data_IF_109809692559
#
_entry.id   IF_109809692559
#
_cell.length_a   1.000
_cell.length_b   1.000
_cell.length_c   1.000
_cell.angle_alpha   90.00
_cell.angle_beta   90.00
_cell.angle_gamma   90.00
#
_symmetry.space_group_name_H-M   'P 1'
#
loop_
_entity.id
_entity.type
_entity.pdbx_description
1 polymer ?
#
# COMPACT_ATOMS: atom_id res chain seq x y z
N UNK A 1 -10.81 5.84 5.64
CA UNK A 1 -11.00 5.81 4.34
C UNK A 1 -12.94 5.70 4.37
N UNK A 2 -13.84 5.73 3.45
CA UNK A 2 -14.71 4.97 3.52
C UNK A 2 -14.83 4.04 2.46
N UNK A 3 -15.45 3.03 2.75
CA UNK A 3 -16.07 1.35 1.25
C UNK A 3 -17.37 1.53 2.00
N UNK A 4 -18.43 1.11 0.86
CA UNK A 4 -19.15 0.49 1.14
C UNK A 4 -20.15 1.05 1.75
N UNK A 5 -20.25 2.52 1.69
CA UNK A 5 -21.30 3.18 3.07
C UNK A 5 -20.87 3.38 4.21
N UNK A 6 -19.96 2.98 4.74
CA UNK A 6 -19.32 3.07 6.20
C UNK A 6 -17.39 3.33 6.10
N UNK A 7 -17.28 3.93 7.06
CA UNK A 7 -16.25 4.26 7.62
C UNK A 7 -15.15 3.46 8.49
N UNK A 8 -14.04 3.17 8.10
CA UNK A 8 -12.96 2.70 8.97
C UNK A 8 -13.02 3.00 10.06
N UNK A 9 -13.32 1.94 11.11
CA UNK A 9 -13.33 2.71 12.40
C UNK A 9 -11.89 3.42 12.83
N UNK A 10 -10.78 3.16 12.61
CA UNK A 10 -9.76 4.05 13.11
C UNK A 10 -9.96 5.37 12.16
N UNK A 11 -9.74 6.27 13.01
CA UNK A 11 -9.09 7.22 12.68
C UNK A 11 -7.40 7.76 12.52
N UNK A 12 -7.65 9.10 12.15
CA UNK A 12 -5.88 9.51 11.91
C UNK A 12 -5.40 9.13 13.50
N UNK A 13 -6.20 9.53 14.46
CA UNK A 13 -5.79 9.79 16.16
C UNK A 13 -5.30 8.47 16.41
N UNK A 14 -6.70 7.49 16.51
CA UNK A 14 -6.48 6.12 16.81
C UNK A 14 -5.54 4.98 16.19
N UNK A 15 -5.70 5.29 15.08
CA UNK A 15 -4.30 4.25 13.83
C UNK A 15 -3.33 4.97 14.19
N UNK A 16 -2.80 5.81 14.08
CA UNK A 16 -1.40 6.79 14.27
C UNK A 16 -1.30 6.03 15.88
N UNK A 17 -2.39 6.33 17.05
CA UNK A 17 -1.47 5.52 18.18
C UNK A 17 -1.04 4.64 18.62
N UNK A 18 -2.17 3.49 17.22
CA UNK A 18 -1.77 2.06 17.28
C UNK A 18 -0.15 1.82 16.79
N UNK A 19 -0.69 2.72 15.16
CA UNK A 19 1.38 2.97 14.83
C UNK A 19 2.18 2.92 16.22
N UNK A 20 2.16 3.80 16.99
CA UNK A 20 2.93 4.56 17.69
C UNK A 20 3.64 3.19 18.72
N UNK A 21 2.07 2.50 19.16
CA UNK A 21 2.76 1.29 19.86
C UNK A 21 3.32 0.03 19.50
N UNK A 22 2.86 -0.02 18.34
CA UNK A 22 3.33 -0.86 17.48
C UNK A 22 5.02 -0.60 16.80
N UNK A 23 5.38 0.65 16.96
CA UNK A 23 7.05 1.01 16.33
C UNK A 23 6.86 1.90 15.17
N UNK A 24 5.50 2.01 14.97
CA UNK A 24 5.38 2.66 13.09
C UNK A 24 5.39 4.08 13.83
N UNK A 25 6.62 5.06 13.09
CA UNK A 25 6.58 6.32 13.65
C UNK A 25 6.05 7.44 12.01
N UNK A 26 5.93 7.02 11.16
CA UNK A 26 5.20 7.53 10.27
C UNK A 26 4.64 6.52 9.23
N UNK A 27 3.31 7.03 8.79
CA UNK A 27 2.28 6.57 7.68
C UNK A 27 2.35 7.46 6.72
N UNK A 28 1.93 7.06 5.62
CA UNK A 28 1.02 7.85 4.46
C UNK A 28 -0.43 7.56 3.99
N UNK A 29 -0.89 8.22 3.92
CA UNK A 29 -2.41 7.89 3.41
C UNK A 29 -2.74 8.26 2.44
N UNK A 30 -3.89 7.99 1.95
CA UNK A 30 -4.55 7.56 0.54
C UNK A 30 -5.86 8.25 0.67
N UNK A 31 -5.26 10.11 0.04
CA UNK A 31 -6.49 10.99 -0.07
C UNK A 31 -7.58 10.18 -1.75
N UNK A 32 -8.93 10.33 -1.33
CA UNK A 32 -9.80 10.12 -2.05
C UNK A 32 -10.34 11.47 -2.30
N UNK A 33 -10.24 11.17 -3.56
CA UNK A 33 -11.38 12.59 -4.34
C UNK A 33 -12.73 12.81 -3.95
N UNK A 34 -13.29 13.99 -3.50
CA UNK A 34 -14.62 13.99 -3.19
C UNK A 34 -15.24 15.03 -4.59
N UNK A 35 -16.16 13.75 -5.19
CA UNK A 35 -16.48 13.67 -6.68
C UNK A 35 -16.01 14.50 -7.63
N UNK A 36 -14.62 13.76 -7.83
CA UNK A 36 -13.51 13.99 -8.58
C UNK A 36 -12.48 14.72 -8.12
N UNK A 37 -12.55 15.84 -7.78
CA UNK A 37 -11.99 17.09 -7.03
C UNK A 37 -10.96 16.48 -6.21
N UNK A 38 -9.88 16.80 -6.65
CA UNK A 38 -8.50 16.23 -6.22
C UNK A 38 -8.33 17.45 -4.79
N UNK A 39 -8.63 18.68 -5.24
CA UNK A 39 -8.34 19.74 -4.11
C UNK A 39 -9.45 19.60 -2.59
N UNK A 40 -10.47 19.08 -3.29
CA UNK A 40 -11.54 19.19 -2.00
C UNK A 40 -11.15 17.81 -1.33
N UNK A 41 -10.83 16.43 -1.98
CA UNK A 41 -10.31 15.21 -1.24
C UNK A 41 -9.68 15.73 -0.38
N UNK A 42 -8.24 16.46 -0.76
CA UNK A 42 -7.15 16.92 0.18
C UNK A 42 -7.62 17.41 1.47
N UNK A 43 -8.05 18.64 0.87
CA UNK A 43 -9.03 19.73 2.13
C UNK A 43 -9.91 18.63 3.21
N UNK A 44 -10.56 17.35 2.56
CA UNK A 44 -11.37 16.71 3.62
C UNK A 44 -10.58 15.95 4.44
N UNK A 45 -9.22 15.50 4.15
CA UNK A 45 -8.63 14.85 4.89
C UNK A 45 -7.16 15.55 5.85
N UNK A 46 -7.00 16.64 5.06
CA UNK A 46 -6.14 17.86 5.93
C UNK A 46 -7.10 18.26 7.22
N UNK A 47 -8.29 18.34 7.35
CA UNK A 47 -9.62 18.33 8.23
C UNK A 47 -9.33 16.47 8.93
N UNK A 48 -9.17 15.81 8.59
CA UNK A 48 -9.50 14.42 9.42
C UNK A 48 -7.93 14.07 10.19
N UNK A 49 -6.54 14.84 9.69
CA UNK A 49 -5.51 14.93 10.28
C UNK A 49 -5.45 15.53 10.92
N UNK A 50 -6.14 16.57 11.33
CA UNK A 50 -5.84 18.15 12.62
C UNK A 50 -5.63 16.86 13.66
N UNK A 51 -6.58 16.02 14.24
CA UNK A 51 -5.95 15.38 15.40
C UNK A 51 -5.10 14.20 15.44
N UNK A 52 -3.72 14.77 14.18
CA UNK A 52 -2.76 13.31 14.36
C UNK A 52 -1.77 13.34 14.95
N UNK A 53 -1.56 12.09 15.62
CA UNK A 53 -0.14 11.77 16.81
C UNK A 53 1.16 12.12 16.10
N UNK A 54 0.80 11.45 15.23
CA UNK A 54 2.25 10.87 14.62
C UNK A 54 2.38 11.48 13.26
N UNK A 55 3.54 11.69 12.69
CA UNK A 55 4.23 12.52 11.17
C UNK A 55 3.04 11.46 10.51
N UNK A 56 2.59 12.12 9.43
CA UNK A 56 2.27 11.70 8.47
C UNK A 56 2.05 12.05 6.72
N UNK A 57 1.93 11.56 5.67
CA UNK A 57 2.08 12.04 4.11
C UNK A 57 0.75 11.80 3.72
N UNK A 58 0.71 12.37 2.37
CA UNK A 58 -0.36 11.51 1.69
C UNK A 58 0.24 11.10 0.18
N UNK A 59 -0.65 10.09 -0.41
CA UNK A 59 -0.95 9.64 -1.80
C UNK A 59 -2.23 10.28 -2.00
N UNK A 60 -2.03 10.86 -3.25
CA UNK A 60 -3.50 11.18 -3.90
C UNK A 60 -3.93 10.35 -4.95
N UNK A 61 -5.66 9.39 -4.68
CA UNK A 61 -6.18 8.81 -5.55
C UNK A 61 -6.39 9.66 -7.07
N UNK A 62 -6.28 8.63 -8.23
CA UNK A 62 -6.89 9.39 -9.37
C UNK A 62 -8.12 8.29 -9.99
N UNK A 63 -9.47 8.73 -10.07
CA UNK A 63 -10.62 8.33 -10.32
C UNK A 63 -10.92 8.47 -11.55
N UNK A 64 -10.43 9.71 -12.52
CA UNK A 64 -10.79 10.03 -13.49
C UNK A 64 -9.49 10.83 -13.99
N UNK A 65 -9.55 11.18 -15.60
CA UNK A 65 -8.50 11.53 -16.13
C UNK A 65 -9.13 13.18 -17.01
N UNK A 66 -8.95 14.40 -16.86
CA UNK A 66 -9.09 15.54 -17.81
C UNK A 66 -8.11 16.26 -17.11
N UNK A 67 -8.58 17.77 -18.26
CA UNK A 67 -7.54 18.91 -17.76
C UNK A 67 -7.59 19.55 -16.83
N UNK A 68 -8.74 19.47 -15.78
CA UNK A 68 -8.89 19.61 -14.27
C UNK A 68 -7.81 19.05 -13.35
N UNK A 69 -8.25 17.71 -13.33
CA UNK A 69 -7.20 16.19 -13.11
C UNK A 69 -5.55 16.70 -13.34
N UNK A 70 -5.22 16.70 -14.21
CA UNK A 70 -4.34 17.16 -14.76
C UNK A 70 -3.10 18.07 -14.25
N UNK A 71 -3.88 19.46 -14.23
CA UNK A 71 -3.58 20.62 -13.08
C UNK A 71 -3.53 20.38 -11.64
N UNK A 72 -5.15 19.87 -11.52
CA UNK A 72 -4.43 19.74 -9.81
C UNK A 72 -3.79 18.82 -9.42
N UNK A 73 -2.92 17.68 -10.33
CA UNK A 73 -1.98 17.02 -10.21
C UNK A 73 -0.67 17.82 -10.01
N UNK A 74 -0.68 18.79 -10.47
CA UNK A 74 0.43 20.05 -10.63
C UNK A 74 0.32 20.47 -9.67
N UNK A 75 -1.04 21.47 -8.68
CA UNK A 75 -0.73 21.52 -7.75
C UNK A 75 -0.60 20.97 -6.61
N UNK A 76 -0.88 19.53 -6.38
CA UNK A 76 -0.36 18.55 -5.40
C UNK A 76 0.89 17.99 -5.75
N UNK A 77 1.55 18.39 -6.35
CA UNK A 77 3.15 18.00 -6.33
C UNK A 77 4.00 19.64 -5.84
N UNK A 78 3.41 20.54 -6.68
CA UNK A 78 4.35 21.18 -6.63
C UNK A 78 3.93 22.76 -5.03
N UNK A 79 2.71 22.88 -4.67
CA UNK A 79 2.32 23.32 -3.76
C UNK A 79 1.92 22.68 -2.72
N UNK A 80 1.32 21.40 -2.70
CA UNK A 80 1.03 20.29 -1.52
C UNK A 80 2.09 19.45 -1.13
N UNK A 81 2.95 19.19 -1.79
CA UNK A 81 3.74 18.07 -1.54
C UNK A 81 3.48 16.66 -1.32
N UNK A 82 2.51 16.34 -2.56
CA UNK A 82 2.62 15.49 -2.74
C UNK A 82 3.37 14.66 -4.28
N UNK A 83 4.09 13.53 -4.32
CA UNK A 83 4.72 13.50 -4.90
C UNK A 83 4.10 11.87 -5.57
N UNK A 84 3.40 11.52 -5.09
CA UNK A 84 2.99 10.30 -5.72
C UNK A 84 1.23 10.01 -5.75
N UNK A 85 1.04 9.20 -6.45
CA UNK A 85 -0.81 9.43 -7.41
C UNK A 85 -1.23 7.81 -7.52
N UNK A 86 -2.17 7.13 -6.99
CA UNK A 86 -2.60 6.31 -6.92
C UNK A 86 -4.12 5.93 -8.01
N UNK A 87 -3.70 4.89 -8.52
CA UNK A 87 -4.43 4.45 -9.64
C UNK A 87 -5.37 3.00 -9.31
N UNK A 88 -6.62 2.36 -9.46
CA UNK A 88 -7.27 1.50 -9.17
C UNK A 88 -7.76 0.31 -10.54
N UNK A 89 -7.15 -0.42 -10.63
CA UNK A 89 -7.56 -1.49 -12.07
C UNK A 89 -8.79 -2.25 -11.75
N UNK A 90 -9.04 -2.14 -10.70
CA UNK A 90 -10.63 -2.80 -9.77
C UNK A 90 -11.33 -1.95 -9.60
N UNK A 91 -12.48 -2.63 -8.78
CA UNK A 91 -13.64 -1.82 -8.54
C UNK A 91 -14.54 -0.84 -9.60
N UNK A 92 -14.58 -1.62 -10.53
CA UNK A 92 -15.65 -1.79 -11.53
C UNK A 92 -16.83 -0.34 -11.52
N UNK A 93 -16.83 0.03 -11.72
CA UNK A 93 -18.05 1.22 -11.52
C UNK A 93 -17.92 2.07 -10.66
N UNK A 94 -16.78 2.27 -9.96
CA UNK A 94 -16.42 3.16 -8.03
C UNK A 94 -14.97 3.60 -8.09
N UNK A 95 -14.05 3.06 -8.62
CA UNK A 95 -12.63 3.53 -8.67
C UNK A 95 -11.66 3.04 -9.95
N UNK A 96 -12.24 2.23 -10.33
CA UNK A 96 -11.39 1.35 -11.87
C UNK A 96 -11.29 2.62 -13.01
N UNK A 97 -10.20 2.88 -13.49
CA UNK A 97 -9.67 3.36 -14.45
C UNK A 97 -9.20 2.37 -15.35
N UNK A 98 -9.94 3.04 -16.80
CA UNK A 98 -9.10 2.12 -17.98
C UNK A 98 -7.52 2.03 -18.44
N UNK A 99 -7.28 1.68 -19.36
CA UNK A 99 -5.58 1.87 -20.04
C UNK A 99 -5.52 2.83 -20.57
N UNK A 100 -6.36 3.81 -20.69
CA UNK A 100 -6.64 4.93 -21.34
C UNK A 100 -5.76 6.05 -20.83
N UNK A 101 -7.01 5.96 -19.43
CA UNK A 101 -6.83 7.01 -18.02
C UNK A 101 -5.28 7.07 -17.47
N UNK A 102 -4.76 5.38 -17.33
CA UNK A 102 -3.77 5.20 -16.96
C UNK A 102 -2.48 5.44 -17.49
N UNK A 103 -2.94 5.31 -19.31
CA UNK A 103 -1.59 6.21 -19.59
C UNK A 103 -1.61 7.73 -19.79
N UNK A 104 -2.65 8.18 -19.52
CA UNK A 104 -2.61 9.79 -19.70
C UNK A 104 -1.88 10.51 -18.02
N UNK A 105 -2.47 9.56 -17.07
CA UNK A 105 -1.47 9.33 -15.78
C UNK A 105 -0.48 9.11 -15.17
N UNK A 106 0.06 8.01 -16.12
CA UNK A 106 1.09 7.83 -15.96
C UNK A 106 2.73 8.82 -16.84
N UNK A 107 1.95 9.61 -17.93
CA UNK A 107 2.60 10.48 -18.89
C UNK A 107 2.49 11.89 -17.86
N UNK A 108 1.21 12.20 -17.14
CA UNK A 108 1.21 13.32 -15.93
C UNK A 108 2.05 12.84 -14.81
N UNK A 109 1.82 11.65 -14.79
CA UNK A 109 3.31 11.31 -13.19
C UNK A 109 4.99 12.00 -13.31
N UNK A 110 5.48 10.67 -14.64
CA UNK A 110 6.59 11.75 -15.21
C UNK A 110 6.98 12.98 -15.48
N UNK A 111 6.05 13.67 -16.03
CA UNK A 111 6.41 14.73 -16.36
C UNK A 111 6.23 15.37 -15.29
N UNK A 112 5.59 15.61 -13.45
CA UNK A 112 5.94 16.43 -12.47
C UNK A 112 7.25 15.56 -11.90
N UNK A 113 7.94 14.20 -11.90
CA UNK A 113 8.44 13.55 -11.03
C UNK A 113 7.77 12.73 -10.14
N UNK A 114 6.20 12.56 -9.94
CA UNK A 114 5.51 11.79 -9.06
C UNK A 114 5.46 10.53 -9.50
N UNK A 115 5.40 9.64 -7.97
CA UNK A 115 5.72 7.88 -8.39
C UNK A 115 4.09 7.24 -8.68
N UNK A 116 3.81 6.65 -10.14
CA UNK A 116 2.30 6.37 -9.82
C UNK A 116 2.61 4.90 -9.09
N UNK A 117 1.64 4.82 -8.92
CA UNK A 117 0.72 3.43 -7.46
C UNK A 117 -0.35 2.59 -8.27
N UNK A 118 -0.25 1.66 -8.38
CA UNK A 118 -1.17 1.06 -8.70
C UNK A 118 -1.82 0.01 -7.86
N UNK A 119 -3.23 -0.57 -7.63
CA UNK A 119 -3.76 -1.39 -7.24
C UNK A 119 -4.22 -2.51 -8.42
N UNK A 120 -3.90 -3.51 -8.58
CA UNK A 120 -3.40 -4.48 -9.19
C UNK A 120 -4.23 -5.65 -9.71
N UNK A 121 -5.32 -5.34 -9.99
CA UNK A 121 -6.52 -6.64 -10.36
C UNK A 121 -6.78 -6.43 -10.95
N UNK A 122 -7.45 -7.37 -12.42
CA UNK A 122 -8.05 -7.20 -13.08
C UNK A 122 -9.70 -7.05 -13.22
N UNK A 123 -10.09 -5.75 -13.02
CA UNK A 123 -11.13 -5.42 -12.52
C UNK A 123 -12.84 -6.15 -13.12
N UNK A 124 -12.39 -5.89 -14.67
CA UNK A 124 -13.70 -6.52 -15.40
C UNK A 124 -13.67 -8.32 -14.91
N UNK A 125 -12.87 -8.70 -14.93
CA UNK A 125 -12.63 -9.93 -14.52
C UNK A 125 -12.75 -10.54 -13.02
N UNK A 126 -13.04 -9.83 -11.82
CA UNK A 126 -12.93 -10.03 -10.78
C UNK A 126 -14.42 -9.38 -10.85
N UNK A 127 -15.36 -8.67 -11.34
CA UNK A 127 -16.48 -8.38 -11.23
C UNK A 127 -17.31 -9.42 -12.21
N UNK A 128 -16.80 -10.42 -12.84
CA UNK A 128 -17.13 -11.45 -13.77
C UNK A 128 -17.21 -12.75 -12.27
N UNK A 129 -16.28 -12.79 -11.95
CA UNK A 129 -15.50 -13.84 -11.22
C UNK A 129 -17.01 -14.04 -10.04
N UNK A 130 -17.11 -13.12 -9.16
CA UNK A 130 -18.10 -12.57 -8.06
C UNK A 130 -19.51 -12.67 -8.51
N UNK A 131 -20.04 -12.36 -9.78
CA UNK A 131 -21.30 -12.87 -10.33
C UNK A 131 -21.24 -14.29 -10.79
N UNK A 132 -20.11 -15.07 -10.65
CA UNK A 132 -19.96 -16.21 -11.21
C UNK A 132 -20.17 -17.47 -9.81
N UNK A 133 -19.67 -16.53 -8.72
CA UNK A 133 -19.83 -17.25 -7.11
C UNK A 133 -21.12 -16.87 -6.37
N UNK A 134 -21.97 -15.77 -7.08
CA UNK A 134 -23.07 -16.02 -6.71
C UNK A 134 -24.18 -16.45 -7.24
N UNK A 135 -23.79 -16.97 -8.32
CA UNK A 135 -24.73 -17.93 -9.05
C UNK A 135 -24.64 -19.39 -8.71
N UNK A 136 -23.28 -19.46 -8.50
CA UNK A 136 -23.04 -21.01 -7.61
C UNK A 136 -23.55 -21.28 -6.12
N UNK A 137 -24.16 -19.91 -5.71
CA UNK A 137 -24.99 -19.80 -4.40
C UNK A 137 -23.52 -19.77 -3.40
N UNK A 138 -22.30 -19.38 -3.60
CA UNK A 138 -21.38 -18.98 -2.53
C UNK A 138 -21.94 -17.46 -2.25
N UNK A 139 -21.81 -17.37 -1.51
CA UNK A 139 -22.18 -16.05 -0.65
C UNK A 139 -21.38 -15.88 0.32
N UNK A 140 -20.39 -16.80 1.13
CA UNK A 140 -19.89 -16.49 2.22
C UNK A 140 -18.66 -15.83 2.13
N UNK A 141 -17.74 -15.62 2.74
CA UNK A 141 -16.55 -14.67 2.55
C UNK A 141 -15.18 -15.60 1.61
N UNK A 142 -15.63 -17.06 1.45
CA UNK A 142 -14.79 -17.34 0.53
C UNK A 142 -14.89 -16.90 -0.64
N UNK A 143 -15.84 -16.89 -1.37
CA UNK A 143 -16.63 -16.18 -2.07
C UNK A 143 -15.87 -15.23 -2.53
N UNK A 144 -15.44 -14.25 -1.77
CA UNK A 144 -14.78 -13.24 -1.87
C UNK A 144 -13.38 -13.59 -2.79
N UNK A 145 -12.60 -14.55 -2.00
CA UNK A 145 -11.39 -15.27 -2.29
C UNK A 145 -11.50 -15.87 -3.59
N UNK A 146 -12.39 -16.43 -4.23
CA UNK A 146 -12.83 -17.62 -4.97
C UNK A 146 -13.05 -16.54 -6.19
N UNK A 147 -13.23 -15.30 -6.12
CA UNK A 147 -14.26 -14.46 -7.30
C UNK A 147 -12.89 -13.95 -8.09
N UNK A 148 -12.26 -13.84 -7.32
CA UNK A 148 -10.35 -12.95 -7.56
C UNK A 148 -9.01 -13.84 -7.58
N UNK A 149 -8.58 -14.90 -8.31
CA UNK A 149 -7.50 -15.85 -8.03
C UNK A 149 -6.58 -14.96 -8.41
N UNK A 150 -5.76 -15.31 -7.60
CA UNK A 150 -3.76 -14.79 -8.01
C UNK A 150 -3.63 -14.31 -9.70
N UNK A 151 -3.79 -15.44 -10.65
CA UNK A 151 -3.85 -14.75 -12.22
C UNK A 151 -4.50 -13.41 -12.37
N UNK A 152 -5.52 -12.81 -12.33
CA UNK A 152 -5.98 -11.63 -12.12
C UNK A 152 -5.33 -10.61 -11.43
N UNK A 153 -4.27 -10.81 -10.24
CA UNK A 153 -3.64 -9.43 -10.19
C UNK A 153 -2.50 -10.20 -10.59
N UNK A 154 -1.74 -10.85 -11.19
CA UNK A 154 -0.53 -11.27 -11.89
C UNK A 154 -1.19 -10.51 -13.30
N UNK A 155 -1.87 -10.73 -13.94
CA UNK A 155 -2.27 -10.10 -15.28
C UNK A 155 -2.38 -8.45 -15.28
N UNK A 156 -3.01 -8.04 -14.00
CA UNK A 156 -3.12 -6.23 -14.22
C UNK A 156 -1.31 -5.66 -13.17
N UNK A 157 -0.92 -6.46 -13.03
CA UNK A 157 0.28 -6.19 -12.42
C UNK A 157 1.04 -5.77 -13.98
N UNK A 158 0.95 -7.28 -14.90
CA UNK A 158 2.02 -7.07 -15.63
C UNK A 158 1.53 -6.48 -16.79
N UNK A 159 0.46 -5.73 -17.11
CA UNK A 159 -0.32 -4.87 -17.76
C UNK A 159 0.52 -3.61 -17.20
N UNK A 160 -0.24 -2.98 -15.93
CA UNK A 160 0.71 -2.00 -15.66
C UNK A 160 2.13 -1.69 -15.69
N UNK A 161 2.44 -2.45 -15.57
CA UNK A 161 3.83 -2.60 -15.71
C UNK A 161 4.64 -2.32 -17.45
N UNK A 162 3.95 -3.36 -17.98
CA UNK A 162 4.09 -2.90 -19.57
C UNK A 162 3.79 -1.33 -19.90
N UNK A 163 2.69 -1.15 -19.32
CA UNK A 163 2.29 0.78 -20.07
C UNK A 163 2.94 1.33 -19.22
N UNK A 164 3.59 1.27 -18.08
CA UNK A 164 4.83 2.38 -17.42
C UNK A 164 6.22 1.96 -18.06
N UNK A 165 6.52 0.46 -18.48
CA UNK A 165 7.61 0.53 -19.42
C UNK A 165 7.20 1.45 -20.70
N UNK A 166 6.37 1.64 -21.01
CA UNK A 166 5.97 2.02 -22.68
C UNK A 166 6.18 3.66 -22.54
N UNK A 167 5.38 4.31 -21.20
CA UNK A 167 5.89 5.73 -20.69
C UNK A 167 7.32 5.93 -20.46
N UNK A 168 7.64 4.67 -19.94
CA UNK A 168 9.36 5.11 -19.39
C UNK A 168 9.37 5.66 -18.28
N UNK A 169 8.55 5.43 -17.52
CA UNK A 169 8.46 6.06 -15.55
C UNK A 169 8.50 4.97 -14.84
N UNK A 170 8.54 5.23 -13.46
CA UNK A 170 8.69 4.00 -12.51
C UNK A 170 7.37 3.78 -12.04
N UNK A 171 6.98 2.47 -11.69
CA UNK A 171 6.12 2.47 -11.23
C UNK A 171 5.89 1.30 -9.95
N UNK A 172 4.89 1.75 -8.64
CA UNK A 172 4.59 1.31 -7.27
C UNK A 172 3.51 0.18 -7.31
N UNK A 173 3.84 -0.54 -7.34
CA UNK A 173 3.03 -1.83 -7.01
C UNK A 173 2.18 -2.11 -5.73
N UNK A 174 1.44 -1.56 -5.36
CA UNK A 174 0.86 -1.73 -4.06
C UNK A 174 0.64 -2.74 -3.45
N UNK A 175 0.12 -3.57 -2.11
CA UNK A 175 0.20 -4.77 -1.73
C UNK A 175 -0.28 -5.83 -3.06
N UNK A 176 0.79 -6.43 -2.91
CA UNK A 176 1.34 -7.22 -4.05
C UNK A 176 0.73 -8.82 -2.71
N UNK A 177 -0.25 -9.16 -2.97
CA UNK A 177 -0.34 -10.75 -2.16
C UNK A 177 0.07 -11.67 -2.81
N UNK A 178 0.55 -12.04 -3.88
CA UNK A 178 0.87 -13.39 -5.29
C UNK A 178 1.56 -13.23 -5.30
N UNK A 179 2.39 -14.96 -5.85
CA UNK A 179 3.47 -15.12 -6.63
C UNK A 179 3.01 -14.38 -7.76
N UNK A 180 2.21 -14.86 -8.28
CA UNK A 180 1.69 -14.31 -10.09
C UNK A 180 2.04 -12.97 -9.96
N UNK A 181 1.95 -11.82 -9.40
CA UNK A 181 1.99 -10.43 -9.13
C UNK A 181 3.85 -10.54 -8.64
N UNK A 182 3.83 -11.26 -7.99
CA UNK A 182 5.95 -11.24 -7.70
C UNK A 182 6.64 -11.51 -8.88
N UNK A 183 6.19 -12.20 -9.09
CA UNK A 183 7.00 -12.81 -10.50
C UNK A 183 7.03 -11.68 -11.75
N UNK A 184 6.01 -10.95 -11.90
CA UNK A 184 5.90 -10.22 -13.27
C UNK A 184 7.01 -8.61 -12.68
N UNK A 185 7.06 -8.54 -10.79
CA UNK A 185 7.74 -7.68 -10.65
C UNK A 185 8.93 -8.18 -11.11
N UNK A 186 9.49 -9.13 -10.73
CA UNK A 186 10.69 -9.69 -10.43
C UNK A 186 11.23 -9.89 -12.10
N UNK A 187 10.58 -9.98 -13.06
CA UNK A 187 10.73 -10.12 -14.88
C UNK A 187 10.70 -8.48 -14.75
N UNK A 188 10.20 -7.66 -14.39
CA UNK A 188 10.45 -6.55 -15.03
C UNK A 188 11.64 -5.59 -14.50
N UNK A 189 11.87 -5.90 -12.81
CA UNK A 189 13.30 -5.52 -12.27
C UNK A 189 14.42 -6.24 -12.86
N UNK A 190 14.55 -7.42 -13.21
CA UNK A 190 15.38 -8.15 -13.70
C UNK A 190 15.65 -7.86 -15.35
N UNK A 191 14.45 -6.67 -16.33
CA UNK A 191 15.11 -6.24 -17.59
C UNK A 191 15.30 -4.96 -16.76
N UNK A 192 15.27 -4.54 -16.10
CA UNK A 192 16.24 -3.04 -15.73
C UNK A 192 14.69 -2.25 -15.47
N UNK A 193 13.63 -2.27 -15.68
CA UNK A 193 12.48 -1.59 -15.30
C UNK A 193 12.24 -1.01 -13.93
N UNK A 194 12.16 -0.14 -13.85
CA UNK A 194 12.12 0.55 -12.33
C UNK A 194 10.36 0.41 -11.67
N UNK A 195 10.56 -0.96 -10.85
CA UNK A 195 9.49 -1.52 -10.44
C UNK A 195 9.57 -1.74 -9.44
N UNK A 196 8.64 -1.31 -8.11
CA UNK A 196 8.76 -1.17 -6.65
C UNK A 196 7.36 -2.07 -6.26
N UNK A 197 7.74 -3.03 -5.64
CA UNK A 197 5.95 -4.08 -5.00
C UNK A 197 6.65 -3.75 -3.72
N UNK A 198 5.35 -3.59 -3.23
CA UNK A 198 4.94 -3.55 -1.71
C UNK A 198 4.13 -4.90 -1.34
N UNK A 199 4.60 -5.79 -0.78
CA UNK A 199 3.72 -6.76 0.08
C UNK A 199 3.12 -6.08 0.99
N UNK A 200 2.47 -6.78 1.48
CA UNK A 200 1.37 -5.99 3.29
C UNK A 200 1.74 -7.14 4.21
N UNK A 201 2.04 -7.02 5.76
CA UNK A 201 2.15 -8.00 6.86
C UNK A 201 1.27 -9.07 6.35
N UNK A 202 0.21 -8.93 6.31
CA UNK A 202 -1.11 -9.79 6.53
C UNK A 202 -0.40 -10.70 5.27
N UNK A 203 -0.23 -10.27 3.33
CA UNK A 203 0.30 -11.41 3.01
C UNK A 203 1.58 -11.61 3.16
N UNK A 204 2.22 -11.33 4.22
CA UNK A 204 3.70 -12.33 4.87
C UNK A 204 2.93 -12.90 5.98
N UNK A 205 1.96 -12.82 6.57
CA UNK A 205 2.13 -13.49 7.84
C UNK A 205 0.96 -14.78 8.15
N UNK A 206 -0.07 -14.16 6.85
CA UNK A 206 -1.30 -15.49 7.12
C UNK A 206 -1.61 -15.94 5.85
N UNK A 207 -2.30 -17.24 5.70
CA UNK A 207 -2.49 -17.63 4.46
C UNK A 207 -4.69 -17.14 4.64
N UNK A 208 -4.95 -18.02 3.85
CA UNK A 208 -6.47 -17.76 3.60
C UNK A 208 -7.36 -18.62 4.18
N UNK A 209 -7.16 -19.71 5.28
CA UNK A 209 -7.23 -20.99 5.82
C UNK A 209 -8.69 -19.85 6.83
N UNK A 210 -8.27 -18.98 7.42
CA UNK A 210 -9.18 -17.89 7.83
C UNK A 210 -10.40 -17.49 7.32
N UNK A 211 -10.79 -17.77 5.64
CA UNK A 211 -11.99 -17.72 5.00
C UNK A 211 -12.73 -18.84 4.99
N UNK A 212 -12.40 -19.57 5.36
CA UNK A 212 -12.98 -20.86 5.23
C UNK A 212 -13.33 -21.56 6.75
N UNK A 213 -13.49 -20.13 7.89
CA UNK A 213 -13.96 -20.60 9.01
C UNK A 213 -15.50 -20.55 8.88
N UNK A 214 -16.15 -21.80 9.68
CA UNK A 214 -17.38 -22.09 9.87
C UNK A 214 -18.16 -20.89 10.61
N UNK A 215 -17.71 -20.22 11.07
CA UNK A 215 -18.29 -18.72 12.07
C UNK A 215 -18.28 -17.37 10.98
N UNK A 216 -19.06 -16.76 10.13
CA UNK A 216 -18.86 -15.80 9.89
C UNK A 216 -18.44 -14.84 10.44
N UNK A 217 -17.98 -14.34 11.73
CA UNK A 217 -17.42 -13.36 11.98
C UNK A 217 -15.75 -13.34 12.08
N UNK A 218 -15.55 -14.74 12.16
CA UNK A 218 -14.24 -14.94 12.36
C UNK A 218 -13.70 -15.50 10.71
N UNK A 219 -14.37 -15.66 10.04
CA UNK A 219 -14.06 -15.91 8.18
C UNK A 219 -14.14 -14.16 7.86
N UNK A 220 -15.28 -13.52 8.28
CA UNK A 220 -15.51 -11.98 7.32
C UNK A 220 -14.12 -11.09 7.69
N UNK A 221 -13.03 -11.39 8.70
CA UNK A 221 -12.53 -10.53 9.38
C UNK A 221 -11.29 -10.50 8.35
N UNK A 222 -11.38 -11.71 7.69
CA UNK A 222 -10.35 -12.16 6.79
C UNK A 222 -10.03 -11.10 5.36
N UNK A 223 -11.47 -10.46 4.92
CA UNK A 223 -11.62 -10.22 3.96
C UNK A 223 -11.20 -8.98 3.04
N UNK A 224 -10.32 -8.75 2.55
CA UNK A 224 -9.51 -7.67 2.04
C UNK A 224 -9.07 -7.76 0.31
N UNK A 225 -8.50 -6.61 -0.47
CA UNK A 225 -8.51 -6.80 -1.70
C UNK A 225 -7.14 -5.92 -2.11
N UNK A 226 -5.89 -7.07 -2.94
CA UNK A 226 -6.41 -8.34 -2.69
C UNK A 226 -6.64 -9.27 -2.04
N UNK A 227 -6.97 -10.58 -1.93
CA UNK A 227 -7.35 -11.77 -0.66
C UNK A 227 -6.15 -11.34 -0.62
N UNK A 228 -5.96 -12.42 0.94
CA UNK A 228 -4.96 -13.20 1.62
C UNK A 228 -4.78 -14.22 0.48
N UNK A 229 -3.87 -14.86 0.40
CA UNK A 229 -3.92 -16.22 -0.62
C UNK A 229 -3.75 -17.53 -0.09
N UNK A 230 -3.98 -18.53 -0.49
CA UNK A 230 -3.62 -20.12 -0.04
C UNK A 230 -2.09 -19.94 0.23
N UNK A 231 -1.71 -21.41 1.26
CA UNK A 231 0.21 -21.59 1.95
C UNK A 231 0.45 -21.06 0.82
N UNK A 232 1.87 -20.82 1.06
CA UNK A 232 2.83 -21.17 0.12
C UNK A 232 3.31 -19.57 -0.27
N UNK A 233 2.21 -18.91 -1.07
CA UNK A 233 2.35 -17.42 -1.13
C UNK A 233 3.05 -16.46 -0.03
N UNK A 234 2.89 -16.25 0.95
CA UNK A 234 3.47 -15.56 1.80
C UNK A 234 5.17 -16.01 1.98
N UNK A 235 5.35 -17.10 1.77
CA UNK A 235 6.91 -17.97 1.97
C UNK A 235 7.36 -16.95 0.98
N UNK A 236 6.45 -16.78 -0.93
CA UNK A 236 7.33 -16.42 -1.49
C UNK A 236 7.57 -15.04 -1.45
N UNK A 237 6.77 -14.73 -0.71
CA UNK A 237 7.02 -12.84 -0.60
C UNK A 237 7.81 -12.46 0.23
N UNK A 238 7.84 -13.22 1.59
CA UNK A 238 9.21 -13.47 2.25
C UNK A 238 10.62 -13.20 1.57
N UNK A 239 10.27 -14.45 0.50
CA UNK A 239 11.74 -15.13 0.12
C UNK A 239 12.15 -13.59 -1.00
N UNK A 240 11.18 -13.03 -1.48
CA UNK A 240 11.71 -11.74 -2.48
C UNK A 240 11.60 -10.76 -2.10
N UNK A 241 11.06 -10.36 -0.92
CA UNK A 241 11.64 -9.79 0.02
C UNK A 241 13.12 -9.63 0.94
N UNK A 242 13.61 -10.98 0.87
CA UNK A 242 14.55 -11.02 0.97
C UNK A 242 15.84 -10.93 0.29
N UNK A 243 15.73 -11.19 -1.14
CA UNK A 243 16.14 -11.11 -2.25
C UNK A 243 16.19 -9.78 -3.03
N UNK A 244 15.66 -8.63 -2.37
CA UNK A 244 15.16 -7.41 -2.96
C UNK A 244 14.45 -7.26 -4.43
N UNK A 245 14.00 -8.20 -4.40
CA UNK A 245 12.48 -8.59 -5.52
C UNK A 245 11.43 -7.35 -5.43
N UNK A 246 10.80 -7.42 -3.99
CA UNK A 246 10.10 -6.42 -2.76
C UNK A 246 10.84 -5.81 -2.29
N UNK A 247 10.41 -4.23 -2.34
CA UNK A 247 11.39 -3.19 -1.19
C UNK A 247 11.28 -2.92 -0.21
N UNK A 248 9.77 -2.83 0.34
CA UNK A 248 9.34 -2.67 1.45
C UNK A 248 7.99 -3.30 1.85
N UNK A 249 7.48 -3.38 3.28
CA UNK A 249 6.66 -4.08 4.02
C UNK A 249 5.56 -2.68 4.18
N UNK A 250 4.07 -2.92 4.12
CA UNK A 250 3.10 -2.15 4.13
C UNK A 250 2.13 -2.47 4.92
N UNK A 251 1.01 -2.30 5.49
CA UNK A 251 -0.16 -2.80 6.01
C UNK A 251 -1.59 -2.35 5.18
N UNK A 252 -1.80 -1.69 4.45
CA UNK A 252 -3.23 -1.65 4.06
C UNK A 252 -3.69 -1.38 5.18
N UNK A 253 -3.87 -0.89 6.08
CA UNK A 253 -4.57 -1.02 7.20
C UNK A 253 -5.91 0.05 6.97
N UNK A 254 -7.40 -0.76 7.06
CA UNK A 254 -8.50 -0.27 6.59
C UNK A 254 -8.89 -1.25 7.82
N UNK A 255 -9.87 -1.15 9.04
CA UNK A 255 -10.38 -1.47 9.83
C UNK A 255 -11.81 -1.45 9.94
N UNK A 256 -12.24 -2.76 9.72
CA UNK A 256 -14.12 -2.49 10.16
C UNK A 256 -14.31 -3.62 11.37
N UNK A 257 -15.37 -2.87 12.14
CA UNK A 257 -15.53 -4.00 13.32
C UNK A 257 -16.70 -5.07 12.56
N UNK A 258 -16.94 -6.36 13.26
CA UNK A 258 -17.76 -7.27 13.49
C UNK A 258 -18.77 -6.83 12.69
N UNK A 259 -19.23 -6.35 13.64
CA UNK A 259 -20.80 -5.63 13.24
C UNK A 259 -21.06 -4.88 11.88
N UNK A 260 -19.89 -3.87 11.55
CA UNK A 260 -19.71 -3.75 10.09
C UNK A 260 -19.85 -4.50 8.82
N UNK A 261 -18.77 -5.63 9.12
CA UNK A 261 -18.14 -6.99 8.61
C UNK A 261 -20.18 -7.92 8.38
N UNK A 262 -20.82 -7.52 9.39
CA UNK A 262 -21.81 -8.22 9.24
C UNK A 262 -23.17 -7.81 8.53
N UNK A 263 -22.67 -7.17 7.53
CA UNK A 263 -23.57 -6.44 6.54
C UNK A 263 -23.26 -7.00 5.44
N UNK A 264 -22.57 -7.96 5.17
CA UNK A 264 -22.58 -8.73 4.23
C UNK A 264 -22.78 -10.48 4.19
N UNK A 265 -23.14 -10.61 5.63
CA UNK A 265 -23.49 -11.89 5.54
C UNK A 265 -24.18 -12.89 4.75
N UNK A 266 -25.19 -12.02 3.95
CA UNK A 266 -25.50 -13.05 3.04
C UNK A 266 -25.28 -12.39 1.35
N UNK A 267 -24.25 -11.92 1.21
CA UNK A 267 -23.71 -11.26 0.18
C UNK A 267 -22.19 -11.22 0.68
N UNK A 268 -21.28 -11.94 0.04
CA UNK A 268 -19.76 -11.30 0.23
C UNK A 268 -18.93 -9.92 -0.33
N UNK A 269 -19.80 -9.72 -1.37
CA UNK A 269 -19.70 -8.47 -2.02
C UNK A 269 -19.93 -6.91 -1.21
N UNK A 270 -20.80 -7.31 -0.37
CA UNK A 270 -20.84 -6.22 0.39
C UNK A 270 -20.36 -6.11 1.44
N UNK A 271 -19.79 -7.18 2.10
CA UNK A 271 -18.57 -7.13 3.14
C UNK A 271 -17.40 -6.39 3.00
N UNK A 272 -17.50 -5.30 3.91
CA UNK A 272 -16.14 -4.02 4.00
C UNK A 272 -14.91 -5.09 3.32
N UNK A 273 -14.08 -4.12 2.93
CA UNK A 273 -12.54 -4.46 2.47
C UNK A 273 -11.43 -3.79 3.76
N UNK A 274 -10.69 -4.87 4.33
CA UNK A 274 -9.75 -4.28 4.49
C UNK A 274 -9.65 -5.41 5.81
N UNK A 275 -8.42 -5.25 6.77
CA UNK A 275 -7.61 -6.03 7.44
C UNK A 275 -6.82 -4.88 8.86
N UNK A 276 -6.80 -4.90 9.52
CA UNK A 276 -5.49 -4.87 10.69
C UNK A 276 -3.94 -4.96 9.83
N UNK A 277 -2.86 -4.08 11.14
CA UNK A 277 -1.44 -4.50 10.85
C UNK A 277 -0.82 -3.34 11.55
N UNK A 278 -1.28 -2.26 11.58
CA UNK A 278 -0.32 -1.15 11.70
C UNK A 278 0.43 -1.27 12.69
N UNK A 279 -0.24 -1.58 14.08
CA UNK A 279 0.23 -2.30 15.11
C UNK A 279 1.72 -3.13 15.23
N UNK A 280 1.18 -4.47 14.45
CA UNK A 280 1.79 -5.44 14.63
C UNK A 280 2.69 -5.48 13.18
N UNK A 281 2.59 -4.63 12.10
CA UNK A 281 3.91 -4.92 11.38
C UNK A 281 5.04 -5.05 11.62
N UNK A 282 5.80 -4.14 12.88
CA UNK A 282 7.04 -4.19 13.41
C UNK A 282 7.63 -5.23 13.89
N UNK A 283 6.28 -5.98 14.69
CA UNK A 283 6.89 -6.86 15.59
C UNK A 283 6.73 -8.30 14.57
N UNK A 284 5.49 -8.83 13.76
CA UNK A 284 5.55 -9.54 12.95
C UNK A 284 6.46 -9.94 11.40
N UNK A 285 7.17 -8.59 10.96
CA UNK A 285 8.05 -9.27 10.38
C UNK A 285 9.68 -8.86 10.61
N UNK A 286 9.55 -8.88 12.04
CA UNK A 286 11.06 -9.18 12.77
C UNK A 286 11.08 -11.00 13.41
N UNK A 287 9.73 -11.20 13.56
CA UNK A 287 9.60 -12.32 14.05
C UNK A 287 9.49 -13.35 12.69
N UNK A 288 9.10 -13.17 12.13
CA UNK A 288 9.21 -13.48 10.39
C UNK A 288 9.97 -13.76 10.13
N UNK A 289 10.49 -12.86 9.58
CA UNK A 289 11.97 -13.08 8.78
C UNK A 289 13.40 -12.36 9.38
N UNK A 290 13.41 -11.79 10.84
CA UNK A 290 14.85 -11.58 11.42
C UNK A 290 14.72 -13.06 12.35
N UNK A 291 14.17 -13.59 13.28
CA UNK A 291 14.28 -14.39 14.29
C UNK A 291 14.58 -16.27 13.19
N UNK A 292 13.90 -15.72 12.07
CA UNK A 292 14.10 -17.44 10.76
C UNK A 292 15.83 -16.62 10.51
N UNK A 293 16.05 -15.84 10.40
CA UNK A 293 17.40 -16.07 9.65
C UNK A 293 17.07 -15.38 8.12
N UNK A 294 16.16 -15.50 8.12
CA UNK A 294 15.81 -15.19 6.51
C UNK A 294 16.64 -13.55 5.51
N UNK A 295 16.18 -12.57 6.40
CA UNK A 295 16.95 -11.53 6.71
C UNK A 295 17.57 -10.93 7.86
N UNK A 296 18.77 -9.94 7.66
CA UNK A 296 19.52 -9.27 9.01
C UNK A 296 18.89 -8.25 9.54
N UNK A 297 19.74 -7.72 10.48
CA UNK A 297 18.66 -6.75 11.20
C UNK A 297 18.51 -5.23 10.35
N UNK A 298 19.87 -5.17 9.40
CA UNK A 298 20.00 -4.31 8.83
C UNK A 298 18.70 -4.38 7.64
N UNK A 299 18.26 -5.06 7.08
CA UNK A 299 17.67 -5.42 6.03
C UNK A 299 15.94 -5.23 6.79
N UNK A 300 15.63 -5.93 8.14
CA UNK A 300 14.37 -5.06 8.47
C UNK A 300 14.47 -3.56 9.00
N UNK A 301 15.68 -3.23 9.07
CA UNK A 301 15.31 -1.51 9.00
C UNK A 301 14.92 -1.20 7.74
N UNK A 302 16.05 -1.42 6.94
CA UNK A 302 15.47 -0.80 5.26
C UNK A 302 14.23 -1.12 4.67
N UNK A 303 13.22 -2.56 4.92
CA UNK A 303 11.73 -2.63 4.58
C UNK A 303 10.85 -2.27 5.48
N UNK A 304 11.39 -1.70 6.25
CA UNK A 304 10.26 -1.65 7.09
C UNK A 304 10.11 0.46 7.62
N UNK A 305 11.55 0.86 7.09
CA UNK A 305 11.52 2.44 7.03
C UNK A 305 12.26 2.84 5.76
N UNK A 306 14.24 2.44 5.88
CA UNK A 306 14.44 3.44 5.28
C UNK A 306 14.33 3.51 3.49
N UNK A 307 14.17 2.32 2.43
CA UNK A 307 13.46 1.87 1.39
C UNK A 307 12.41 2.78 1.40
N UNK A 308 11.39 3.06 2.17
CA UNK A 308 10.23 3.88 1.69
C UNK A 308 10.88 5.57 2.23
N UNK A 309 11.39 5.24 3.25
CA UNK A 309 12.03 6.88 2.85
C UNK A 309 12.51 7.46 1.58
N UNK A 310 13.36 6.59 1.18
CA UNK A 310 14.09 6.97 -0.26
C UNK A 310 13.01 6.92 -1.47
N UNK A 311 12.08 6.15 -1.62
CA UNK A 311 11.25 6.04 -2.82
C UNK A 311 10.58 7.51 -2.66
N UNK A 312 9.84 7.62 -1.79
CA UNK A 312 8.91 9.16 -1.04
C UNK A 312 9.70 10.08 -1.01
N UNK A 313 11.24 10.11 -0.83
CA UNK A 313 11.71 11.08 -1.22
C UNK A 313 11.81 12.38 0.34
N UNK A 314 12.37 11.31 1.13
CA UNK A 314 12.05 11.87 2.71
C UNK A 314 13.53 11.53 3.65
N UNK A 315 14.05 10.66 2.47
CA UNK A 315 15.76 10.18 3.62
C UNK A 315 16.35 11.27 2.98
N UNK A 316 17.45 11.47 3.83
CA UNK A 316 17.47 11.06 5.54
C UNK A 316 16.75 11.31 6.87
N UNK A 317 16.00 12.13 6.47
CA UNK A 317 15.54 13.07 7.45
C UNK A 317 13.95 12.04 8.17
N UNK A 318 13.53 11.06 7.25
CA UNK A 318 12.95 9.81 8.04
C UNK A 318 14.04 8.66 7.71
N UNK A 319 13.58 7.57 8.18
CA UNK A 319 14.31 6.20 8.09
C UNK A 319 16.07 6.16 8.07
N UNK A 320 16.40 7.30 9.20
CA UNK A 320 17.95 7.13 8.95
C UNK A 320 17.57 7.22 10.21
N UNK A 321 19.02 6.62 11.21
CA UNK A 321 19.62 7.56 12.90
C UNK A 321 21.49 7.88 12.60
N UNK A 322 20.93 9.28 12.40
CA UNK A 322 22.06 10.19 11.89
C UNK A 322 21.76 11.91 12.44
N UNK A 323 23.22 12.24 12.51
CA UNK A 323 23.00 13.73 13.17
C UNK A 323 22.03 14.57 12.03
N UNK A 324 20.75 15.18 12.59
CA UNK A 324 20.45 15.84 11.51
C UNK A 324 18.88 15.04 10.75
N UNK A 325 18.64 13.96 11.26
CA UNK A 325 17.35 13.18 11.21
C UNK A 325 16.36 13.13 12.05
N UNK A 326 15.03 13.86 12.07
CA UNK A 326 14.09 13.37 12.88
C UNK A 326 14.30 12.42 13.86
N UNK A 327 14.04 12.86 15.08
CA UNK A 327 13.95 11.78 16.51
C UNK A 327 13.29 10.87 16.80
N UNK A 328 12.36 10.19 15.52
CA UNK A 328 11.77 8.84 15.49
C UNK A 328 12.73 7.92 15.78
N UNK A 329 12.50 6.78 16.58
CA UNK A 329 13.47 6.25 16.75
C UNK A 329 12.35 4.70 17.45
N UNK A 330 13.12 3.69 17.63
CA UNK A 330 12.28 2.53 18.73
C UNK A 330 13.63 1.70 19.13
N UNK A 331 13.44 1.28 19.88
CA UNK A 331 14.06 0.43 20.71
C UNK A 331 13.45 -0.80 21.11
N UNK A 332 13.97 -1.73 20.20
CA UNK A 332 13.49 -3.02 20.19
C UNK A 332 14.35 -3.98 20.77
N UNK A 333 13.44 -4.96 21.49
CA UNK A 333 14.03 -5.88 22.46
C UNK A 333 14.37 -7.22 21.64
N UNK A 334 15.50 -8.23 21.11
CA UNK A 334 14.82 -9.27 20.18
C UNK A 334 14.77 -10.25 21.06
N UNK A 335 14.74 -10.20 22.55
CA UNK A 335 14.94 -11.55 23.51
C UNK A 335 13.33 -11.63 24.00
N UNK A 336 12.64 -10.57 24.10
CA UNK A 336 11.34 -10.02 24.41
C UNK A 336 10.09 -10.59 23.46
N UNK A 337 9.29 -11.44 24.13
CA UNK A 337 8.63 -12.14 23.64
C UNK A 337 7.05 -10.85 23.41
N UNK A 338 5.98 -11.13 22.46
CA UNK A 338 4.76 -10.44 21.79
C UNK A 338 3.70 -11.82 22.07
N UNK A 339 2.42 -11.34 22.41
CA UNK A 339 1.06 -11.87 22.15
C UNK A 339 0.42 -10.81 21.38
N UNK A 340 -0.26 -11.05 20.10
CA UNK A 340 -1.42 -10.55 19.51
C UNK A 340 -2.58 -10.61 19.80
N UNK A 341 -3.86 -9.72 20.45
CA UNK A 341 -5.15 -10.02 21.05
C UNK A 341 -5.61 -8.58 20.62
N UNK A 342 -7.38 -8.73 20.06
CA UNK A 342 -7.62 -7.65 19.82
C UNK A 342 -8.15 -7.06 21.07
N UNK A 343 -8.38 -7.62 22.33
CA UNK A 343 -8.17 -7.43 23.74
C UNK A 343 -7.60 -6.11 23.75
N UNK A 344 -5.55 -6.28 23.83
CA UNK A 344 -4.54 -5.47 24.26
C UNK A 344 -4.25 -4.76 22.96
N UNK A 345 -4.62 -4.36 21.89
CA UNK A 345 -4.46 -3.68 20.63
C UNK A 345 -5.11 -2.08 21.23
N UNK A 346 -4.20 -1.32 20.18
CA UNK A 346 -4.63 0.34 20.65
C UNK A 346 -5.75 0.41 18.95
N UNK A 347 -6.07 -0.21 18.44
CA UNK A 347 -7.08 0.20 17.32
C UNK A 347 -8.21 -0.48 17.49
N UNK A 348 -8.75 0.51 17.28
CA UNK A 348 -10.56 1.13 17.63
C UNK A 348 -11.70 -0.52 16.97
N UNK A 349 -10.46 -1.30 16.29
CA UNK A 349 -11.48 -2.65 15.57
C UNK A 349 -11.85 -3.79 17.25
N UNK A 350 -12.88 -4.66 16.80
CA UNK A 350 -13.14 -5.47 17.75
C UNK A 350 -12.73 -6.70 17.58
N UNK A 351 -11.68 -6.78 16.48
CA UNK A 351 -11.19 -8.46 15.86
C UNK A 351 -10.12 -7.89 15.24
N UNK A 352 -8.81 -9.10 15.58
CA UNK A 352 -7.55 -9.47 15.06
C UNK A 352 -7.23 -10.28 14.00
N UNK A 353 -6.92 -10.13 12.64
CA UNK A 353 -6.32 -11.05 11.89
C UNK A 353 -4.83 -11.78 12.63
N UNK A 354 -4.42 -11.37 13.24
CA UNK A 354 -3.35 -12.57 13.85
C UNK A 354 -3.47 -13.03 15.41
N UNK A 355 -5.16 -12.57 15.89
CA UNK A 355 -5.13 -13.41 17.04
C UNK A 355 -4.48 -14.27 17.66
N UNK A 356 -4.25 -14.52 19.06
CA UNK A 356 -3.52 -15.54 19.84
C UNK A 356 -1.83 -15.74 19.12
N UNK A 357 -1.63 -14.71 18.28
CA UNK A 357 -0.24 -15.35 17.86
C UNK A 357 0.95 -14.49 18.91
N UNK A 358 1.68 -15.36 18.85
CA UNK A 358 2.75 -15.56 19.97
C UNK A 358 4.05 -15.46 18.74
N UNK A 359 5.12 -14.70 19.22
CA UNK A 359 6.48 -14.36 18.54
C UNK A 359 7.53 -13.63 19.11
N UNK A 360 8.83 -13.16 18.83
CA UNK A 360 9.73 -12.65 19.37
C UNK A 360 10.07 -11.27 18.53
N UNK A 361 10.67 -10.72 19.06
CA UNK A 361 11.24 -9.08 18.53
C UNK A 361 10.36 -8.37 18.97
N UNK A 362 10.38 -7.41 20.56
CA UNK A 362 8.94 -6.29 20.69
C UNK A 362 9.98 -5.11 20.67
N UNK A 363 8.79 -3.93 20.23
CA UNK A 363 9.06 -2.80 20.55
C UNK A 363 8.72 -2.30 21.62
N UNK A 364 9.74 -2.24 22.78
CA UNK A 364 9.65 -1.57 23.94
C UNK A 364 9.46 -0.18 24.05
N UNK A 365 10.38 0.73 23.68
CA UNK A 365 10.19 1.73 23.38
C UNK A 365 9.92 2.16 21.99
N UNK A 366 9.26 3.36 21.59
CA UNK A 366 8.69 4.00 20.60
C UNK A 366 8.94 5.80 20.81
N UNK A 367 9.70 6.37 19.69
CA UNK A 367 9.95 7.41 20.11
C UNK A 367 9.71 8.13 19.11
N UNK A 368 8.98 9.53 19.15
CA UNK A 368 8.35 10.27 17.87
C UNK A 368 8.53 11.78 18.06
N UNK A 369 9.15 12.46 17.16
CA UNK A 369 9.41 13.99 16.78
C UNK A 369 9.96 14.23 18.26
N UNK A 370 10.92 13.29 18.61
CA UNK A 370 12.05 13.19 20.00
C UNK A 370 11.30 13.39 21.28
N UNK A 371 10.05 12.57 21.46
CA UNK A 371 9.51 12.67 22.47
C UNK A 371 9.42 10.84 22.82
N UNK A 372 9.39 10.34 23.94
CA UNK A 372 8.70 9.01 24.24
C UNK A 372 7.37 8.86 24.41
N UNK A 373 6.65 8.33 23.59
CA UNK A 373 5.10 8.41 23.06
C UNK A 373 4.90 6.82 23.55
N UNK A 374 5.72 6.05 23.83
CA UNK A 374 5.50 4.46 23.88
C UNK A 374 6.86 3.98 25.03
N UNK A 375 5.85 3.68 26.26
CA UNK A 375 7.09 3.18 26.86
C UNK A 375 6.38 2.36 27.96
N UNK A 376 6.69 1.15 28.77
CA UNK A 376 6.17 0.25 29.70
C UNK A 376 4.42 0.04 29.25
N UNK A 377 4.06 -0.45 28.27
CA UNK A 377 3.14 -0.47 27.83
C UNK A 377 2.07 0.13 27.90
N UNK A 378 3.04 1.38 27.94
CA UNK A 378 1.85 2.95 28.40
C UNK A 378 1.96 3.69 26.96
N UNK A 379 0.44 4.43 26.17
CA UNK A 379 0.41 5.42 25.58
C UNK A 379 0.51 6.63 25.88
N UNK A 380 1.85 7.37 25.51
CA UNK A 380 1.72 9.06 25.88
C UNK A 380 1.62 10.02 24.85
N UNK A 381 0.39 9.93 24.14
CA UNK A 381 0.23 10.52 22.84
C UNK A 381 -0.73 11.83 22.86
N UNK A 382 -0.30 13.23 22.06
CA UNK A 382 -1.29 14.17 22.28
C UNK A 382 -2.34 14.31 20.58
N UNK A 383 -3.04 14.27 20.68
CA UNK A 383 -4.13 14.46 19.62
C UNK A 383 -3.30 16.06 18.70
N UNK A 384 -2.93 15.97 17.30
CA UNK A 384 -2.67 17.18 16.51
C UNK A 384 -1.15 17.86 16.96
N UNK A 385 -0.42 16.48 17.70
CA UNK A 385 1.27 16.43 17.63
C UNK A 385 1.83 16.01 16.46
N UNK A 386 1.45 15.45 15.72
CA UNK A 386 1.90 14.69 14.21
C UNK A 386 2.17 16.00 13.53
N UNK A 387 3.37 15.88 12.51
CA UNK A 387 3.10 16.83 11.51
C UNK A 387 3.02 16.27 9.86
N UNK A 388 2.51 17.19 9.27
CA UNK A 388 2.64 16.72 7.84
C UNK A 388 3.81 17.11 7.21
N UNK A 389 4.22 16.07 6.43
CA UNK A 389 5.71 15.93 5.95
C UNK A 389 5.09 15.81 4.43
N UNK A 390 5.72 17.04 3.77
CA UNK A 390 5.61 17.10 1.86
C UNK A 390 6.87 16.51 1.87
N UNK A 391 6.08 15.93 0.63
CA UNK A 391 7.54 14.69 -0.33
C UNK A 391 7.89 15.35 -1.71
N UNK A 392 8.92 16.01 -1.50
CA UNK A 392 9.50 16.47 -2.65
C UNK A 392 9.75 15.29 -4.38
N UNK A 393 9.07 16.01 -5.28
CA UNK A 393 9.16 15.21 -6.55
C UNK A 393 10.77 14.84 -7.31
N UNK A 394 10.45 13.81 -7.82
CA UNK A 394 11.60 13.35 -8.84
C UNK A 394 12.86 13.05 -7.72
N UNK A 395 12.14 11.92 -6.82
CA UNK A 395 13.32 11.11 -6.54
C UNK A 395 14.75 10.05 -7.13
N UNK A 396 15.20 9.60 -6.29
CA UNK A 396 16.04 8.73 -7.21
C UNK A 396 15.69 7.59 -8.43
N UNK A 397 14.56 7.71 -7.90
CA UNK A 397 13.92 6.98 -8.93
C UNK A 397 13.66 7.55 -10.52
N UNK A 398 13.28 8.70 -10.55
CA UNK A 398 13.54 9.46 -12.20
C UNK A 398 15.11 9.52 -12.65
N UNK A 399 16.19 9.16 -11.67
CA UNK A 399 17.44 9.77 -12.27
C UNK A 399 17.29 9.35 -13.64
N UNK A 400 18.43 9.83 -14.29
CA UNK A 400 18.35 9.85 -16.12
C UNK A 400 17.38 8.94 -17.09
N UNK A 401 16.17 9.37 -16.10
CA UNK A 401 15.44 8.74 -17.24
C UNK A 401 15.21 9.64 -18.59
N UNK A 402 15.31 11.20 -18.55
CA UNK A 402 15.08 11.72 -19.65
C UNK A 402 16.46 11.12 -20.67
N UNK A 403 17.71 11.36 -20.09
CA UNK A 403 18.88 10.27 -20.99
C UNK A 403 18.20 9.55 -21.48
N UNK A 404 17.68 8.31 -21.15
CA UNK A 404 16.82 6.91 -21.55
C UNK A 404 16.18 7.61 -22.69
N UNK A 405 15.18 8.61 -22.36
CA UNK A 405 14.16 8.92 -23.62
C UNK A 405 14.80 9.52 -24.76
N UNK A 406 15.96 10.62 -24.69
CA UNK A 406 17.05 11.37 -25.40
C UNK A 406 17.12 9.83 -26.66
N UNK A 407 17.64 8.62 -25.61
CA UNK A 407 18.46 7.40 -26.43
C UNK A 407 17.51 7.18 -27.20
N UNK A 408 16.36 6.71 -26.72
CA UNK A 408 15.15 6.44 -27.47
C UNK A 408 14.70 7.16 -28.51
N UNK A 409 14.80 8.13 -28.52
CA UNK A 409 14.07 9.35 -29.73
C UNK A 409 15.37 9.38 -30.54
N UNK A 410 16.65 9.39 -30.40
CA UNK A 410 17.54 9.60 -31.31
C UNK A 410 17.57 8.37 -31.62
N UNK A 411 17.12 7.01 -31.04
CA UNK A 411 17.13 5.74 -32.10
C UNK A 411 16.06 5.77 -33.36
N UNK A 412 15.17 6.67 -33.31
CA UNK A 412 14.12 6.66 -34.20
C UNK A 412 14.97 6.88 -35.40
N UNK A 413 14.61 5.68 -36.29
CA UNK A 413 14.73 5.90 -37.88
C UNK A 413 13.82 6.71 -38.70
N UNK A 414 13.16 7.66 -37.90
CA UNK A 414 11.40 8.61 -38.78
C UNK A 414 11.86 10.14 -38.16
N UNK A 415 10.89 10.61 -38.97
CA UNK A 415 9.88 10.30 -40.35
C UNK A 415 10.66 9.53 -41.04
N UNK A 416 10.77 8.43 -41.75
CA UNK A 416 11.13 8.20 -43.11
C UNK A 416 11.04 9.03 -44.30
N UNK A 417 11.63 9.70 -44.98
CA UNK A 417 11.41 10.89 -45.78
C UNK A 417 11.27 9.68 -47.26
N UNK A 418 9.61 9.84 -47.99
CA UNK A 418 8.91 9.51 -48.53
C UNK A 418 9.20 10.47 -49.85
N UNK A 419 9.77 10.12 -50.92
CA UNK A 419 9.28 11.24 -52.57
C UNK A 419 7.77 10.50 -53.10
N UNK A 420 6.52 11.53 -53.54
CA UNK A 420 5.65 10.99 -53.81
C UNK A 420 6.36 11.15 -55.69
N UNK A 421 5.94 10.03 -56.38
CA UNK A 421 6.34 9.75 -57.78
C UNK A 421 5.48 11.01 -58.49
N UNK A 422 5.96 12.03 -59.14
CA UNK A 422 5.22 12.99 -60.25
C UNK A 422 5.04 11.83 -61.47
N UNK A 423 4.07 11.24 -61.42
CA UNK A 423 3.15 10.90 -62.69
C UNK A 423 2.71 11.64 -63.42
#
# INVERSE_FOLDING_TARGET
MEALNTESVDDFFSGQAAALAGGTTMHIDFVIPVNGSLIAGLEAYEKKAKKSCMDYGFHMVITKFDDIVSRDMEIMVKEKGINSFKFFLAYKGVLMVNDELLLEGLKRCKSLGALAMVHAENGDAVFEGQKRMIQLGITGPEGHALSRPPLLEGEATARAIRLAGFVNTPLYVVHVMSIDAMEEIAKARKSGQRVIGEPVVSGLALDDSGLWDSDFTTASKYVMSPPIRASGHGKALQDALSNGVLQLVGTDHCVFNSTQKASGIDDFRKIPNGVNGIEERMHLVWDLMVESGQISVTDYVRVTSTECARIFNIYPRKGAIIAGSDADIIILNPKSTFEINARSHHSRTDTNVYEGRRGKGKVEVTIAGGRVVWENNELKVVPGSGKYIEMAPFSYLFSGIDRADASYLSSLNAPVKRFKSTT
#
